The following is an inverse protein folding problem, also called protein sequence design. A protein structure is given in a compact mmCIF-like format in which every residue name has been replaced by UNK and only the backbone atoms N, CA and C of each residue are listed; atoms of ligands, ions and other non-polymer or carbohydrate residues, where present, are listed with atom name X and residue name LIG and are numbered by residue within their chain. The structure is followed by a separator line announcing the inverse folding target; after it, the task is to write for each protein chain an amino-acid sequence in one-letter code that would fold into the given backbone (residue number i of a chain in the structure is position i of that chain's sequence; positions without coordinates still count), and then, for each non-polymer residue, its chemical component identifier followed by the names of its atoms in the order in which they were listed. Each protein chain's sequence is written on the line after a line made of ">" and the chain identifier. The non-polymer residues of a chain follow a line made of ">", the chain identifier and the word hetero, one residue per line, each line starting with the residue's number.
data_IF_158372380925
#
_entry.id   IF_158372380925
#
_cell.length_a   1.000
_cell.length_b   1.000
_cell.length_c   1.000
_cell.angle_alpha   90.00
_cell.angle_beta   90.00
_cell.angle_gamma   90.00
#
_symmetry.space_group_name_H-M   'P 1'
#
loop_
_entity.id
_entity.type
_entity.pdbx_description
1 polymer ?
#
# COMPACT_ATOMS: atom_id res chain seq x y z
N UNK A 1 -1.74 47.30 -65.41
CA UNK A 1 -1.56 48.33 -64.00
C UNK A 1 -2.96 48.22 -63.61
N UNK A 2 -2.83 48.28 -62.05
CA UNK A 2 -3.74 48.81 -60.92
C UNK A 2 -5.40 48.44 -60.83
N UNK A 3 -5.95 47.39 -60.11
CA UNK A 3 -6.57 48.09 -59.26
C UNK A 3 -8.14 48.43 -59.18
N UNK A 4 -9.07 47.42 -59.48
CA UNK A 4 -10.12 47.18 -58.25
C UNK A 4 -10.63 47.99 -57.28
N UNK A 5 -12.27 48.77 -57.87
CA UNK A 5 -13.05 49.11 -56.91
C UNK A 5 -14.43 48.63 -57.28
N UNK A 6 -15.04 47.71 -56.44
CA UNK A 6 -16.26 47.42 -56.89
C UNK A 6 -16.67 46.34 -55.66
N UNK A 7 -17.50 47.38 -54.49
CA UNK A 7 -18.18 47.49 -53.20
C UNK A 7 -19.69 46.74 -53.43
N UNK A 8 -19.54 44.86 -52.91
CA UNK A 8 -20.64 44.26 -52.67
C UNK A 8 -21.63 44.49 -51.77
N UNK A 9 -23.00 44.58 -51.90
CA UNK A 9 -23.97 44.72 -51.61
C UNK A 9 -24.68 43.92 -50.35
N UNK A 10 -24.99 44.33 -49.54
CA UNK A 10 -25.51 43.85 -48.20
C UNK A 10 -26.73 43.32 -48.16
N UNK A 11 -26.72 42.11 -47.73
CA UNK A 11 -28.36 41.16 -47.44
C UNK A 11 -28.54 40.65 -46.52
N UNK A 12 -29.75 41.23 -46.23
CA UNK A 12 -30.77 40.59 -44.90
C UNK A 12 -31.66 40.15 -45.25
N UNK A 13 -31.40 38.54 -44.72
CA UNK A 13 -32.04 38.02 -44.12
C UNK A 13 -33.41 37.66 -44.79
N UNK A 14 -34.00 36.12 -44.30
CA UNK A 14 -34.97 35.38 -44.30
C UNK A 14 -34.77 34.10 -44.46
N UNK A 15 -34.70 33.11 -43.54
CA UNK A 15 -34.55 31.84 -43.55
C UNK A 15 -35.90 31.06 -43.01
N UNK A 16 -36.61 30.79 -43.90
CA UNK A 16 -38.06 29.40 -43.63
C UNK A 16 -37.23 28.22 -43.50
N UNK A 17 -38.18 27.55 -41.73
CA UNK A 17 -37.66 26.30 -41.55
C UNK A 17 -38.61 25.58 -42.27
N UNK A 18 -38.27 24.94 -42.85
CA UNK A 18 -39.28 23.51 -43.57
C UNK A 18 -39.31 22.23 -42.63
N UNK A 19 -40.24 22.08 -42.04
CA UNK A 19 -40.68 20.47 -41.29
C UNK A 19 -40.66 19.60 -42.20
N UNK A 20 -39.86 18.25 -41.87
CA UNK A 20 -40.19 16.83 -42.73
C UNK A 20 -41.91 16.48 -42.60
N UNK A 21 -42.07 15.64 -43.84
CA UNK A 21 -43.43 14.77 -44.05
C UNK A 21 -43.29 14.05 -43.19
N UNK A 22 -44.60 13.67 -42.53
CA UNK A 22 -44.93 12.82 -41.61
C UNK A 22 -45.27 11.41 -42.36
N UNK A 23 -44.84 10.35 -42.50
CA UNK A 23 -44.82 8.69 -43.18
C UNK A 23 -45.34 7.87 -42.60
N UNK A 24 -46.96 7.93 -42.44
CA UNK A 24 -47.65 7.14 -41.91
C UNK A 24 -47.95 6.11 -42.32
N UNK A 25 -47.37 4.97 -42.14
CA UNK A 25 -47.37 3.74 -42.09
C UNK A 25 -48.07 2.73 -41.33
N UNK A 26 -48.83 2.54 -41.68
CA UNK A 26 -50.20 1.27 -41.03
C UNK A 26 -49.64 0.32 -40.25
N UNK A 27 -49.94 0.02 -38.70
CA UNK A 27 -49.80 -0.76 -38.26
C UNK A 27 -51.05 -1.79 -38.09
N UNK A 28 -50.81 -2.50 -38.47
CA UNK A 28 -51.71 -4.12 -38.34
C UNK A 28 -51.75 -4.10 -36.65
N UNK A 29 -52.66 -4.46 -36.09
CA UNK A 29 -52.84 -5.31 -34.67
C UNK A 29 -52.50 -6.66 -35.03
N UNK A 30 -51.57 -7.18 -34.11
CA UNK A 30 -51.63 -8.45 -33.73
C UNK A 30 -52.12 -9.13 -32.94
N UNK A 31 -53.01 -10.08 -33.22
CA UNK A 31 -53.99 -11.15 -32.46
C UNK A 31 -52.94 -11.38 -31.37
N UNK A 32 -53.29 -11.47 -29.73
CA UNK A 32 -52.68 -11.82 -28.85
C UNK A 32 -52.43 -13.24 -28.97
N UNK A 33 -51.70 -13.87 -28.09
CA UNK A 33 -50.85 -15.02 -28.71
C UNK A 33 -51.14 -15.86 -27.00
N UNK A 34 -51.50 -16.94 -26.71
CA UNK A 34 -51.53 -17.37 -25.63
C UNK A 34 -50.13 -17.44 -24.38
N UNK A 35 -50.20 -17.23 -23.80
CA UNK A 35 -49.05 -16.98 -22.65
C UNK A 35 -48.42 -17.82 -22.79
N UNK A 36 -47.05 -17.73 -23.65
CA UNK A 36 -46.12 -19.04 -23.74
C UNK A 36 -45.41 -19.09 -21.71
N UNK A 37 -46.28 -20.13 -21.05
CA UNK A 37 -45.45 -20.63 -19.91
C UNK A 37 -43.72 -20.98 -20.21
N UNK A 38 -43.28 -19.94 -19.28
CA UNK A 38 -41.55 -20.11 -19.80
C UNK A 38 -41.27 -20.69 -18.61
N UNK A 39 -40.83 -21.96 -18.58
CA UNK A 39 -40.10 -22.80 -17.95
C UNK A 39 -39.22 -21.92 -17.11
N UNK A 40 -39.35 -21.91 -15.05
CA UNK A 40 -39.11 -21.71 -14.76
C UNK A 40 -36.95 -21.60 -14.52
N UNK A 41 -36.51 -20.61 -14.43
CA UNK A 41 -34.99 -20.82 -14.63
C UNK A 41 -34.70 -21.53 -13.25
N UNK A 42 -34.09 -22.84 -14.11
CA UNK A 42 -33.24 -24.01 -13.23
C UNK A 42 -32.51 -23.74 -12.52
N UNK A 43 -32.49 -23.13 -11.49
CA UNK A 43 -31.30 -22.76 -10.16
C UNK A 43 -29.87 -23.88 -10.63
N UNK A 44 -29.03 -23.22 -11.61
CA UNK A 44 -28.19 -23.61 -11.56
C UNK A 44 -27.35 -23.91 -10.16
N UNK A 45 -26.89 -24.78 -9.54
CA UNK A 45 -26.28 -25.35 -8.39
C UNK A 45 -24.77 -24.42 -8.35
N UNK A 46 -24.90 -23.17 -7.81
CA UNK A 46 -23.89 -22.62 -7.29
C UNK A 46 -22.64 -23.32 -6.92
N UNK A 47 -21.82 -22.95 -7.74
CA UNK A 47 -20.14 -23.83 -7.59
C UNK A 47 -20.12 -23.37 -5.87
N UNK A 48 -20.06 -24.32 -4.92
CA UNK A 48 -19.89 -24.83 -3.66
C UNK A 48 -18.44 -24.05 -3.60
N UNK A 49 -17.81 -23.04 -3.32
CA UNK A 49 -16.56 -22.33 -3.35
C UNK A 49 -15.83 -23.98 -2.57
N UNK A 50 -15.22 -24.59 -3.05
CA UNK A 50 -14.48 -25.31 -1.97
C UNK A 50 -13.48 -24.22 -1.16
N UNK A 51 -13.91 -24.53 -0.20
CA UNK A 51 -12.98 -23.61 1.25
C UNK A 51 -11.72 -24.36 1.34
N UNK A 52 -10.93 -23.66 0.55
CA UNK A 52 -9.58 -24.16 0.94
C UNK A 52 -9.31 -23.68 2.64
N UNK A 53 -8.82 -24.43 3.20
CA UNK A 53 -9.06 -24.56 4.65
C UNK A 53 -7.72 -24.15 4.75
N UNK A 54 -7.67 -22.85 5.39
CA UNK A 54 -7.01 -21.75 6.05
C UNK A 54 -6.21 -22.52 6.66
N UNK A 55 -4.78 -23.72 6.34
CA UNK A 55 -4.28 -24.08 7.45
C UNK A 55 -3.38 -22.75 8.03
N UNK A 56 -3.78 -22.70 9.33
CA UNK A 56 -2.99 -21.80 10.58
C UNK A 56 -1.53 -22.50 10.37
N UNK A 57 -0.93 -21.61 10.50
CA UNK A 57 0.40 -22.04 10.77
C UNK A 57 0.79 -22.33 12.43
N UNK A 58 1.33 -23.62 11.95
CA UNK A 58 1.59 -24.25 13.22
C UNK A 58 2.79 -23.41 13.73
N UNK A 59 2.51 -23.28 15.16
CA UNK A 59 3.86 -22.42 16.17
C UNK A 59 4.97 -22.77 15.83
N UNK A 60 5.83 -22.01 15.02
CA UNK A 60 7.47 -22.80 15.06
C UNK A 60 8.17 -23.06 16.62
N UNK A 61 8.49 -24.09 16.57
CA UNK A 61 8.79 -25.02 18.06
C UNK A 61 10.02 -23.64 18.18
N UNK A 62 9.72 -23.48 19.52
CA UNK A 62 11.06 -22.53 20.32
C UNK A 62 11.69 -23.33 20.30
N UNK A 63 13.50 -23.55 20.74
CA UNK A 63 14.28 -24.31 20.37
C UNK A 63 15.58 -23.90 21.66
N UNK A 64 16.44 -24.29 22.20
CA UNK A 64 17.45 -23.59 22.92
C UNK A 64 18.39 -24.60 23.24
N UNK A 65 19.22 -24.26 22.93
CA UNK A 65 20.89 -24.55 23.24
C UNK A 65 21.14 -24.82 24.61
N UNK A 66 21.62 -26.05 25.41
CA UNK A 66 21.62 -26.27 26.69
C UNK A 66 23.35 -25.80 26.75
N UNK A 67 23.16 -25.00 27.48
CA UNK A 67 25.07 -24.55 28.41
C UNK A 67 25.10 -24.74 29.29
N UNK A 68 26.77 -24.66 29.53
CA UNK A 68 26.87 -25.35 30.66
C UNK A 68 27.02 -25.14 31.67
N UNK A 69 26.12 -25.96 32.70
CA UNK A 69 25.91 -25.75 34.07
C UNK A 69 24.28 -25.31 34.31
N UNK A 70 23.92 -25.97 32.97
CA UNK A 70 22.03 -25.78 33.05
C UNK A 70 21.43 -27.06 33.42
N UNK A 71 20.28 -26.74 34.02
CA UNK A 71 19.20 -27.82 34.85
C UNK A 71 17.75 -27.69 33.72
N UNK A 72 17.61 -28.99 33.89
CA UNK A 72 15.92 -28.73 33.21
C UNK A 72 15.21 -27.75 33.98
N UNK A 73 15.34 -28.16 35.69
CA UNK A 73 14.54 -27.16 36.07
C UNK A 73 14.52 -25.70 35.85
N UNK A 74 15.58 -25.74 35.67
CA UNK A 74 16.30 -23.92 35.50
C UNK A 74 15.75 -23.64 33.49
N UNK A 75 15.93 -24.45 33.22
CA UNK A 75 15.14 -24.16 31.79
C UNK A 75 13.89 -24.00 31.67
N UNK A 76 13.57 -24.75 32.37
CA UNK A 76 11.66 -24.34 32.57
C UNK A 76 10.98 -23.42 33.40
N UNK A 77 12.08 -22.58 34.41
CA UNK A 77 11.92 -21.48 34.93
C UNK A 77 12.19 -20.28 34.05
N UNK A 78 13.13 -20.94 33.17
CA UNK A 78 13.17 -19.56 32.60
C UNK A 78 12.59 -19.44 31.12
N UNK A 79 11.94 -20.30 30.98
CA UNK A 79 11.14 -20.34 29.74
C UNK A 79 9.32 -20.09 30.15
N UNK A 80 9.12 -20.22 31.62
CA UNK A 80 7.81 -20.48 32.18
C UNK A 80 7.31 -21.31 31.39
N UNK A 81 7.61 -22.59 31.33
CA UNK A 81 7.09 -24.23 31.35
C UNK A 81 7.09 -24.92 32.70
N UNK A 82 6.58 -26.03 32.52
CA UNK A 82 6.89 -27.08 33.57
C UNK A 82 7.56 -27.74 32.98
N UNK A 83 8.34 -28.45 34.20
CA UNK A 83 9.42 -29.64 34.34
C UNK A 83 8.61 -30.63 33.13
N UNK A 84 7.35 -30.87 33.50
CA UNK A 84 6.99 -32.31 32.97
C UNK A 84 6.31 -32.05 31.36
N UNK A 85 5.68 -30.66 30.70
CA UNK A 85 5.87 -30.67 29.50
C UNK A 85 6.92 -30.78 28.38
N UNK A 86 8.28 -29.59 29.77
CA UNK A 86 9.80 -29.81 29.11
C UNK A 86 10.03 -31.08 28.54
N UNK A 87 10.25 -31.99 29.79
CA UNK A 87 9.96 -33.94 29.25
C UNK A 87 8.84 -34.33 28.30
N UNK A 88 7.76 -34.07 28.11
CA UNK A 88 7.37 -34.89 27.39
C UNK A 88 7.74 -33.89 26.08
N UNK A 89 7.90 -32.66 25.77
CA UNK A 89 8.77 -32.40 24.47
C UNK A 89 9.77 -33.05 23.68
N UNK A 90 10.72 -33.50 24.53
CA UNK A 90 11.75 -33.89 24.42
C UNK A 90 11.90 -35.82 25.17
N UNK A 91 11.30 -36.43 24.83
CA UNK A 91 11.19 -37.74 24.71
C UNK A 91 12.26 -38.93 24.65
N UNK A 92 13.64 -38.35 24.16
CA UNK A 92 14.66 -38.75 23.74
C UNK A 92 15.71 -38.50 24.82
N UNK A 93 15.51 -37.04 25.84
CA UNK A 93 16.21 -36.86 26.69
C UNK A 93 16.70 -37.10 27.97
N UNK A 94 17.89 -37.64 28.37
CA UNK A 94 18.03 -37.98 29.90
C UNK A 94 17.80 -36.61 30.51
N UNK A 95 17.25 -37.03 32.23
CA UNK A 95 16.79 -36.01 32.60
C UNK A 95 18.26 -35.25 33.64
N UNK A 96 18.88 -36.38 33.65
CA UNK A 96 20.10 -36.78 34.49
C UNK A 96 21.80 -36.36 33.75
N UNK A 97 21.48 -35.79 32.61
CA UNK A 97 22.90 -36.37 31.82
C UNK A 97 22.20 -35.17 30.54
N UNK A 98 22.57 -33.69 30.56
CA UNK A 98 22.29 -32.58 29.51
C UNK A 98 23.57 -32.95 28.91
N UNK A 99 23.22 -33.29 27.64
CA UNK A 99 24.74 -32.67 26.75
C UNK A 99 24.55 -31.33 26.28
N UNK A 100 25.66 -30.68 27.30
CA UNK A 100 26.10 -28.98 26.61
C UNK A 100 25.87 -29.28 24.99
N UNK A 101 25.69 -28.00 24.28
CA UNK A 101 25.57 -27.68 23.66
C UNK A 101 24.40 -28.82 22.37
N UNK A 102 23.51 -29.66 22.96
CA UNK A 102 22.12 -29.95 22.25
C UNK A 102 21.00 -28.95 22.41
N UNK A 103 20.10 -28.91 21.28
CA UNK A 103 19.12 -28.51 21.18
C UNK A 103 17.74 -29.07 21.59
N UNK A 104 17.19 -28.54 22.93
CA UNK A 104 15.74 -28.61 23.44
C UNK A 104 14.62 -27.70 22.79
N UNK A 105 13.39 -28.74 22.99
CA UNK A 105 12.54 -28.17 21.99
C UNK A 105 11.57 -27.53 23.51
N UNK A 106 11.22 -26.43 23.75
CA UNK A 106 10.56 -25.79 24.76
C UNK A 106 9.15 -25.81 24.06
N UNK A 107 8.45 -26.48 24.33
CA UNK A 107 7.01 -26.21 24.60
C UNK A 107 6.56 -24.78 24.82
N UNK A 108 5.46 -24.80 23.99
CA UNK A 108 4.53 -23.48 24.55
C UNK A 108 3.69 -23.94 25.69
N UNK A 109 4.09 -23.18 26.49
CA UNK A 109 3.70 -23.39 28.11
C UNK A 109 1.84 -22.46 27.93
N UNK A 110 1.08 -23.13 28.65
CA UNK A 110 -0.59 -23.01 28.66
C UNK A 110 -0.41 -21.21 29.51
N UNK A 111 0.22 -21.08 29.78
CA UNK A 111 0.33 -19.83 30.69
C UNK A 111 0.93 -18.41 30.12
N UNK A 112 1.43 -18.49 28.72
CA UNK A 112 1.80 -17.49 28.09
C UNK A 112 0.43 -17.54 26.86
N UNK A 113 -0.38 -16.54 26.77
CA UNK A 113 -0.87 -16.15 25.56
C UNK A 113 0.17 -15.60 24.44
N UNK A 114 0.06 -16.63 23.87
CA UNK A 114 0.83 -16.35 22.47
C UNK A 114 0.15 -15.07 22.04
N UNK A 115 1.46 -13.96 22.62
CA UNK A 115 1.29 -12.12 22.10
C UNK A 115 1.24 -12.85 20.78
N UNK A 116 0.06 -12.08 20.53
CA UNK A 116 -0.57 -12.20 19.24
C UNK A 116 0.77 -11.53 18.20
N UNK A 117 0.97 -12.77 17.41
CA UNK A 117 2.55 -12.39 16.54
C UNK A 117 1.65 -11.85 15.37
N UNK A 118 1.87 -10.49 15.16
CA UNK A 118 0.88 -9.50 14.45
C UNK A 118 0.79 -9.88 12.86
N UNK A 119 -0.24 -10.93 12.85
CA UNK A 119 -0.16 -11.82 11.68
C UNK A 119 -0.38 -10.38 10.30
N UNK A 120 0.78 -10.74 9.23
CA UNK A 120 0.74 -9.44 8.24
C UNK A 120 -0.97 -9.20 7.66
N UNK A 121 -1.50 -8.27 7.34
CA UNK A 121 -2.56 -8.46 6.81
C UNK A 121 -2.39 -7.96 5.19
N UNK A 122 -3.68 -8.25 4.48
CA UNK A 122 -3.51 -8.19 3.17
C UNK A 122 -3.85 -6.54 3.07
N UNK A 123 -2.81 -5.35 2.13
CA UNK A 123 -2.90 -4.14 1.99
C UNK A 123 -2.79 -4.48 0.06
N UNK A 124 -3.97 -3.35 -0.38
CA UNK A 124 -4.22 -3.02 -1.60
C UNK A 124 -3.08 -2.41 -2.25
N UNK A 125 -2.06 -2.96 -3.33
CA UNK A 125 -1.61 -2.24 -4.24
C UNK A 125 -2.71 -1.97 -5.22
N UNK A 126 -2.85 -0.39 -5.41
CA UNK A 126 -3.95 0.25 -6.02
C UNK A 126 -2.99 0.95 -7.54
N UNK A 127 -1.91 0.64 -7.83
CA UNK A 127 -1.12 1.20 -8.80
C UNK A 127 0.43 0.81 -8.55
N UNK A 128 1.18 -0.05 -9.82
CA UNK A 128 2.48 0.03 -9.84
C UNK A 128 2.73 1.01 -10.88
N UNK A 129 3.97 1.59 -10.96
CA UNK A 129 4.41 2.63 -12.17
C UNK A 129 5.80 2.69 -12.20
N UNK A 130 6.31 2.46 -13.29
CA UNK A 130 7.74 2.62 -13.51
C UNK A 130 8.04 3.96 -14.11
N UNK A 131 9.36 4.51 -14.04
CA UNK A 131 9.95 5.40 -14.56
C UNK A 131 11.58 4.77 -15.70
N UNK A 132 11.63 5.10 -16.96
CA UNK A 132 13.05 4.30 -17.01
C UNK A 132 13.93 5.37 -16.94
N UNK A 133 15.38 5.14 -16.44
CA UNK A 133 16.30 6.19 -15.96
C UNK A 133 17.58 6.62 -16.93
N UNK A 134 17.94 7.43 -17.63
CA UNK A 134 18.68 7.62 -18.66
C UNK A 134 20.38 6.43 -18.98
N UNK A 135 20.40 6.05 -17.63
CA UNK A 135 21.00 4.99 -17.43
C UNK A 135 20.81 3.52 -17.75
N UNK A 136 19.48 3.49 -17.95
CA UNK A 136 18.82 2.26 -18.87
C UNK A 136 18.44 1.65 -17.46
N UNK A 137 18.38 1.58 -15.97
CA UNK A 137 17.28 1.30 -15.24
C UNK A 137 15.82 1.87 -15.05
N UNK A 138 15.57 1.36 -14.13
CA UNK A 138 14.30 1.52 -13.70
C UNK A 138 13.77 2.12 -12.11
N UNK A 139 13.01 3.05 -11.83
CA UNK A 139 12.46 3.27 -10.88
C UNK A 139 10.89 2.42 -11.10
N UNK A 140 10.55 1.99 -9.88
CA UNK A 140 9.30 1.46 -9.86
C UNK A 140 8.80 2.45 -8.55
N UNK A 141 7.52 3.34 -8.93
CA UNK A 141 6.59 3.05 -7.63
C UNK A 141 5.26 2.30 -7.50
N UNK A 142 5.06 1.85 -6.25
CA UNK A 142 3.87 1.36 -5.77
C UNK A 142 3.24 2.14 -5.15
N UNK A 143 1.51 2.54 -5.20
CA UNK A 143 0.90 2.94 -4.36
C UNK A 143 0.07 1.92 -3.33
N UNK A 144 -0.03 1.64 -1.73
CA UNK A 144 -0.14 0.82 -0.96
C UNK A 144 -1.21 1.93 -0.64
N UNK A 145 -2.92 1.19 -0.32
CA UNK A 145 -3.86 1.90 0.58
C UNK A 145 -4.02 1.23 1.59
N UNK A 146 -4.28 2.06 2.77
CA UNK A 146 -4.91 1.48 3.93
C UNK A 146 -6.66 1.23 3.97
N UNK A 147 -6.98 0.64 3.54
CA UNK A 147 -8.41 0.62 3.51
C UNK A 147 -9.08 0.37 5.03
N UNK A 148 -8.26 -0.28 5.83
CA UNK A 148 -8.91 -0.43 6.85
C UNK A 148 -9.05 0.55 8.03
N UNK A 149 -10.34 0.43 8.91
CA UNK A 149 -10.28 1.32 9.60
C UNK A 149 -9.13 2.08 10.93
N UNK A 150 -8.40 1.20 11.06
CA UNK A 150 -7.06 1.34 11.49
C UNK A 150 -6.00 1.62 10.75
N UNK A 151 -5.24 1.97 11.73
CA UNK A 151 -3.64 2.71 11.28
C UNK A 151 -2.73 1.54 10.98
N UNK A 152 -2.01 1.24 9.92
CA UNK A 152 -1.13 0.19 9.62
C UNK A 152 0.28 0.90 9.46
N UNK A 153 1.20 -0.19 10.31
CA UNK A 153 2.30 0.15 10.79
C UNK A 153 3.37 -1.07 9.69
N UNK A 154 4.57 -0.64 9.77
CA UNK A 154 5.67 -1.97 9.22
C UNK A 154 5.66 -2.19 7.71
N UNK A 155 5.34 -1.10 6.87
CA UNK A 155 4.82 -1.85 5.40
C UNK A 155 6.47 -2.26 4.87
N UNK A 156 6.31 -3.11 4.30
CA UNK A 156 7.32 -3.94 3.32
C UNK A 156 6.98 -4.54 2.38
N UNK A 157 7.65 -4.08 0.98
CA UNK A 157 6.76 -4.99 -0.15
C UNK A 157 8.19 -5.63 -1.29
N UNK A 158 7.74 -6.50 -1.55
CA UNK A 158 8.09 -7.00 -3.01
C UNK A 158 8.08 -6.79 -3.93
N UNK A 159 9.02 -5.81 -5.18
CA UNK A 159 9.13 -5.49 -6.47
C UNK A 159 9.39 -6.77 -6.83
N UNK A 160 9.14 -7.03 -7.99
CA UNK A 160 9.40 -7.88 -9.03
C UNK A 160 9.33 -7.78 -10.35
N UNK A 161 10.21 -8.06 -11.09
CA UNK A 161 10.22 -7.23 -12.85
C UNK A 161 9.98 -8.89 -13.22
N UNK A 162 8.51 -9.11 -14.12
CA UNK A 162 8.47 -10.13 -14.72
C UNK A 162 8.37 -9.95 -16.50
N UNK A 163 8.75 -10.87 -16.95
CA UNK A 163 8.12 -10.91 -18.70
C UNK A 163 6.99 -11.06 -18.85
N UNK A 164 6.77 -11.34 -20.33
CA UNK A 164 5.89 -11.15 -20.94
C UNK A 164 4.99 -12.39 -20.60
N UNK A 165 5.83 -13.24 -20.20
CA UNK A 165 5.35 -14.86 -19.89
C UNK A 165 4.72 -14.72 -18.31
N UNK A 166 5.06 -13.50 -17.92
CA UNK A 166 4.90 -13.61 -16.06
C UNK A 166 6.12 -14.43 -15.54
N UNK A 167 7.40 -14.89 -16.11
CA UNK A 167 8.37 -15.91 -15.04
C UNK A 167 8.96 -14.32 -14.20
N UNK A 168 9.55 -14.51 -13.01
CA UNK A 168 10.44 -13.31 -12.52
C UNK A 168 11.40 -13.61 -12.70
N UNK A 169 12.02 -12.48 -13.42
CA UNK A 169 13.47 -11.86 -14.04
C UNK A 169 14.70 -11.51 -12.35
N UNK A 170 13.90 -10.14 -11.71
CA UNK A 170 14.98 -9.67 -11.20
C UNK A 170 13.98 -9.32 -9.40
N UNK A 171 14.26 -9.08 -8.82
CA UNK A 171 13.49 -9.08 -7.31
C UNK A 171 14.23 -7.72 -6.57
N UNK A 172 13.52 -6.53 -5.82
CA UNK A 172 13.76 -5.58 -4.54
C UNK A 172 12.85 -5.70 -4.18
N UNK A 173 13.25 -5.78 -2.76
CA UNK A 173 12.57 -5.55 -1.24
C UNK A 173 12.56 -3.91 -0.87
N UNK A 174 11.24 -3.40 -0.88
CA UNK A 174 11.28 -2.00 -0.72
C UNK A 174 10.45 -1.51 0.91
N UNK A 175 11.07 -0.58 1.53
CA UNK A 175 11.05 -0.22 2.83
C UNK A 175 9.49 1.20 2.72
N UNK A 176 8.71 1.25 3.48
CA UNK A 176 7.87 2.49 3.29
C UNK A 176 8.58 3.45 3.49
N UNK A 177 8.53 4.77 3.39
CA UNK A 177 9.17 5.93 3.52
C UNK A 177 8.94 6.73 5.10
N UNK A 178 7.43 6.28 5.59
CA UNK A 178 7.09 6.16 6.83
C UNK A 178 6.26 5.09 7.29
N UNK A 179 6.85 4.67 8.70
CA UNK A 179 6.48 3.35 9.38
C UNK A 179 4.59 3.40 8.85
N UNK A 180 3.72 4.04 9.36
CA UNK A 180 2.29 4.09 9.17
C UNK A 180 1.98 5.05 7.85
N UNK A 181 0.23 4.08 7.79
CA UNK A 181 -0.34 4.49 6.72
C UNK A 181 -1.55 4.92 7.88
N UNK A 182 -2.23 5.81 7.47
CA UNK A 182 -3.66 6.53 8.31
C UNK A 182 -4.96 5.57 7.34
N UNK A 183 -5.98 5.61 8.51
CA UNK A 183 -6.94 4.59 7.70
C UNK A 183 -7.50 5.76 6.80
N UNK A 184 -7.84 4.69 5.19
CA UNK A 184 -8.00 5.62 4.07
C UNK A 184 -6.80 6.50 3.43
N UNK A 185 -6.06 6.63 3.94
CA UNK A 185 -4.74 6.94 3.28
C UNK A 185 -3.60 6.07 2.22
N UNK A 186 -3.22 6.60 1.76
CA UNK A 186 -2.32 5.83 0.42
C UNK A 186 -0.68 6.16 1.08
N UNK A 187 0.34 5.04 0.61
CA UNK A 187 1.63 5.10 1.06
C UNK A 187 2.32 5.06 -0.37
N UNK A 188 3.26 5.77 -1.07
CA UNK A 188 3.94 5.33 -2.30
C UNK A 188 5.43 4.45 -1.93
N UNK A 189 5.69 3.81 -2.65
CA UNK A 189 7.19 3.03 -1.52
C UNK A 189 7.56 2.76 -3.18
N UNK A 190 9.36 2.99 -3.07
CA UNK A 190 9.96 2.67 -4.66
C UNK A 190 10.88 2.06 -4.46
N UNK A 191 11.04 1.60 -5.74
CA UNK A 191 12.51 0.38 -5.75
C UNK A 191 13.13 0.88 -6.92
N UNK A 192 14.34 0.57 -7.34
CA UNK A 192 15.05 0.90 -7.90
C UNK A 192 15.47 -0.52 -8.70
N UNK A 193 15.62 -0.61 -9.86
CA UNK A 193 16.12 -2.17 -10.83
C UNK A 193 17.27 -0.96 -11.91
N UNK A 194 18.62 -1.60 -11.37
CA UNK A 194 19.75 -1.09 -12.05
C UNK A 194 19.61 -1.49 -13.39
N UNK A 195 20.30 -0.96 -14.40
CA UNK A 195 20.58 -1.87 -15.30
C UNK A 195 21.51 -2.94 -15.73
N UNK A 196 20.78 -3.58 -16.60
CA UNK A 196 19.71 -3.91 -18.13
C UNK A 196 18.84 -4.45 -17.54
N UNK A 197 17.61 -3.33 -18.02
CA UNK A 197 16.04 -4.15 -17.92
C UNK A 197 16.36 -4.99 -18.82
N UNK A 198 14.98 -6.02 -18.95
CA UNK A 198 14.58 -7.37 -19.86
C UNK A 198 13.60 -6.41 -20.26
N UNK A 199 13.99 -6.75 -21.68
CA UNK A 199 13.04 -5.93 -23.09
C UNK A 199 11.11 -6.43 -22.17
N UNK A 200 10.34 -5.81 -22.46
CA UNK A 200 9.33 -5.72 -21.89
C UNK A 200 8.84 -6.36 -20.67
N UNK A 201 9.64 -5.93 -19.73
CA UNK A 201 9.69 -6.26 -18.29
C UNK A 201 8.56 -5.51 -17.82
N UNK A 202 7.57 -6.54 -17.06
CA UNK A 202 6.70 -5.70 -15.98
C UNK A 202 6.84 -5.29 -14.77
N UNK A 203 6.61 -4.29 -13.47
CA UNK A 203 6.77 -4.74 -12.58
C UNK A 203 5.44 -4.82 -11.84
N UNK A 204 5.57 -6.23 -10.77
CA UNK A 204 5.00 -6.74 -9.71
C UNK A 204 4.93 -6.13 -8.96
N UNK A 205 4.18 -6.08 -7.71
CA UNK A 205 4.17 -5.91 -6.10
C UNK A 205 3.48 -6.68 -5.34
N UNK A 206 4.36 -7.62 -4.46
CA UNK A 206 3.77 -8.13 -3.35
C UNK A 206 3.90 -7.64 -2.28
N UNK A 207 2.53 -7.22 -0.92
CA UNK A 207 3.26 -7.02 -0.26
C UNK A 207 3.61 -8.29 1.13
N UNK A 208 4.78 -7.65 1.53
CA UNK A 208 5.49 -8.82 2.70
C UNK A 208 5.28 -8.58 4.17
N UNK A 209 4.56 -7.21 4.27
CA UNK A 209 4.60 -7.20 5.78
C UNK A 209 3.40 -6.07 6.12
N UNK A 210 2.79 -5.78 6.95
CA UNK A 210 2.02 -4.76 7.10
C UNK A 210 1.08 -5.28 8.47
N UNK A 211 0.78 -4.12 9.45
CA UNK A 211 0.82 -4.47 10.87
C UNK A 211 0.14 -3.83 11.09
N UNK A 212 -1.67 -3.74 11.94
CA UNK A 212 -2.62 -3.41 12.03
C UNK A 212 -2.28 -2.91 13.61
N UNK A 213 -2.66 -1.15 14.01
CA UNK A 213 -2.18 -0.81 15.23
C UNK A 213 -3.43 -0.94 16.16
N UNK A 214 -3.54 -1.39 16.85
CA UNK A 214 -4.58 -1.98 18.00
C UNK A 214 -5.12 -0.66 18.60
N UNK A 215 -6.31 -0.07 19.00
CA UNK A 215 -6.98 0.92 19.67
C UNK A 215 -5.90 1.08 21.09
N UNK A 216 -5.78 2.56 21.04
CA UNK A 216 -4.51 2.72 22.28
C UNK A 216 -3.07 2.74 22.00
N UNK A 217 -3.11 2.34 21.14
CA UNK A 217 -1.37 2.20 20.71
C UNK A 217 -0.72 4.18 20.98
N UNK A 218 0.16 3.93 21.72
CA UNK A 218 0.60 5.47 22.64
C UNK A 218 1.87 5.57 22.06
N UNK A 219 2.68 5.14 21.13
CA UNK A 219 4.31 5.44 19.97
C UNK A 219 4.10 6.33 19.23
N UNK A 220 2.58 6.46 18.38
CA UNK A 220 2.73 7.40 16.79
C UNK A 220 1.83 8.75 18.16
N UNK A 221 1.84 10.02 17.35
CA UNK A 221 1.25 11.16 18.29
C UNK A 221 0.28 11.29 17.14
N UNK A 222 -0.86 11.75 17.17
CA UNK A 222 -1.19 12.62 16.34
C UNK A 222 -0.67 13.56 15.63
N UNK A 223 -0.67 13.95 14.70
CA UNK A 223 -0.10 14.93 13.52
C UNK A 223 -0.57 15.19 12.44
N UNK A 224 -0.29 16.60 12.20
CA UNK A 224 -0.82 17.20 11.12
C UNK A 224 -0.25 18.19 10.09
N UNK A 225 0.07 18.52 8.78
CA UNK A 225 0.84 19.48 8.14
C UNK A 225 -0.62 20.59 8.03
N UNK A 226 -0.29 21.79 8.56
CA UNK A 226 -0.96 23.05 8.29
C UNK A 226 -0.67 24.25 7.66
N UNK A 227 -1.39 25.16 6.57
CA UNK A 227 -1.06 26.23 6.11
C UNK A 227 0.03 25.37 5.09
N UNK A 228 0.04 24.35 4.25
CA UNK A 228 0.86 23.79 3.54
C UNK A 228 0.21 24.63 1.92
N UNK A 229 1.51 25.38 1.25
CA UNK A 229 2.02 26.05 0.23
C UNK A 229 1.96 24.86 -0.57
N UNK A 230 1.83 24.56 -1.78
CA UNK A 230 2.96 24.04 -2.83
C UNK A 230 2.59 24.63 -3.86
N UNK A 231 3.74 24.95 -4.65
CA UNK A 231 3.92 25.78 -5.77
C UNK A 231 4.52 24.99 -6.68
N UNK A 232 4.23 24.13 -7.37
CA UNK A 232 4.40 23.31 -8.77
C UNK A 232 5.21 24.24 -9.68
N UNK A 233 6.48 24.03 -9.78
CA UNK A 233 7.50 24.66 -11.18
C UNK A 233 6.69 24.84 -12.44
N UNK A 234 7.01 25.31 -13.44
CA UNK A 234 6.31 25.71 -14.40
C UNK A 234 5.98 24.40 -15.45
N UNK A 235 7.42 24.12 -15.63
CA UNK A 235 7.64 22.34 -16.26
C UNK A 235 6.77 21.60 -15.45
N UNK A 236 6.25 21.79 -14.47
CA UNK A 236 5.59 20.92 -13.85
C UNK A 236 6.68 19.25 -13.23
N UNK A 237 7.81 19.35 -13.09
CA UNK A 237 8.52 18.77 -12.94
C UNK A 237 9.16 18.14 -11.77
N UNK A 238 9.15 19.61 -10.83
CA UNK A 238 9.41 19.72 -9.30
C UNK A 238 8.35 20.55 -8.85
N UNK A 239 7.77 20.19 -7.60
CA UNK A 239 6.70 20.78 -6.93
C UNK A 239 7.55 21.83 -4.95
N UNK A 240 7.58 22.23 -4.82
CA UNK A 240 7.77 23.06 -3.31
C UNK A 240 7.12 23.57 -2.72
N UNK A 241 7.44 22.77 -1.53
CA UNK A 241 6.24 22.14 -0.34
C UNK A 241 7.10 23.16 0.89
N UNK A 242 5.87 23.97 1.49
CA UNK A 242 6.14 24.60 2.61
C UNK A 242 5.26 24.63 3.66
N UNK A 243 4.74 24.58 4.48
CA UNK A 243 4.47 24.95 6.16
C UNK A 243 4.61 24.78 7.35
N UNK A 244 3.65 24.14 8.46
CA UNK A 244 4.03 23.63 9.23
C UNK A 244 3.32 22.22 9.96
N UNK A 245 3.54 21.35 10.51
CA UNK A 245 3.44 20.37 11.48
C UNK A 245 3.02 20.29 12.74
N UNK A 246 1.70 20.42 12.77
CA UNK A 246 1.15 20.62 14.31
C UNK A 246 0.49 19.23 15.36
N UNK A 247 1.28 18.50 16.13
CA UNK A 247 0.90 17.44 17.21
C UNK A 247 0.53 17.94 17.68
N UNK A 248 -1.07 17.26 17.27
CA UNK A 248 -1.93 17.11 18.36
C UNK A 248 -2.17 16.48 19.64
N UNK A 249 -2.37 16.89 20.73
CA UNK A 249 -3.14 16.72 22.04
C UNK A 249 -1.63 16.17 22.58
N UNK A 250 -0.41 16.70 22.26
CA UNK A 250 0.73 16.12 22.58
C UNK A 250 0.81 16.81 24.34
N UNK A 251 0.98 15.98 25.37
CA UNK A 251 1.00 16.17 26.84
C UNK A 251 2.78 15.70 26.58
N UNK A 252 3.29 14.82 25.61
CA UNK A 252 4.69 14.49 25.03
C UNK A 252 5.20 15.44 24.15
N UNK A 253 6.43 16.03 23.72
CA UNK A 253 7.43 16.20 23.19
C UNK A 253 7.60 14.48 21.79
N UNK A 254 7.66 15.09 20.37
CA UNK A 254 8.03 14.04 19.88
C UNK A 254 9.24 13.30 19.81
N UNK A 255 9.92 12.30 19.34
CA UNK A 255 11.36 11.98 19.30
C UNK A 255 11.48 12.17 18.05
N UNK A 256 10.65 12.12 16.99
CA UNK A 256 10.76 12.05 15.70
C UNK A 256 9.33 12.89 14.74
N UNK A 257 9.65 13.77 14.01
CA UNK A 257 8.80 14.17 13.25
C UNK A 257 9.39 14.02 11.62
N UNK A 258 8.51 13.00 10.73
CA UNK A 258 8.42 12.88 9.12
C UNK A 258 6.94 13.29 8.58
N UNK A 259 7.87 13.80 7.40
CA UNK A 259 6.65 14.19 6.67
C UNK A 259 6.82 13.20 5.04
N UNK A 260 5.82 12.63 4.42
CA UNK A 260 6.21 12.34 3.16
C UNK A 260 5.50 12.96 2.17
N UNK A 261 5.74 13.67 0.91
CA UNK A 261 5.61 14.02 -0.24
C UNK A 261 5.24 12.96 -1.34
N UNK A 262 4.13 12.82 -1.57
CA UNK A 262 3.43 12.16 -2.60
C UNK A 262 3.15 12.78 -3.98
N UNK A 263 3.98 12.80 -4.91
CA UNK A 263 3.34 13.53 -6.46
C UNK A 263 2.76 12.70 -7.11
N UNK A 264 1.67 13.36 -8.07
CA UNK A 264 0.75 12.74 -9.49
C UNK A 264 0.67 13.74 -10.02
N UNK A 265 0.57 12.81 -11.03
CA UNK A 265 0.27 13.18 -12.72
C UNK A 265 -1.39 13.56 -12.60
N UNK A 266 -1.55 13.84 -13.43
CA UNK A 266 -3.15 14.47 -14.33
C UNK A 266 -4.03 13.48 -14.14
N UNK A 267 -3.05 11.91 -13.78
CA UNK A 267 -4.48 10.51 -14.08
C UNK A 267 -4.41 9.91 -12.59
N UNK A 268 -3.91 10.60 -11.65
CA UNK A 268 -3.46 10.07 -10.22
C UNK A 268 -2.50 9.00 -10.58
N UNK A 269 -1.48 8.64 -10.92
CA UNK A 269 -0.50 7.98 -11.14
C UNK A 269 0.39 8.78 -10.06
N UNK A 270 1.36 8.02 -9.32
CA UNK A 270 2.54 8.66 -8.29
C UNK A 270 3.50 8.63 -9.50
N UNK A 271 4.01 9.72 -9.56
CA UNK A 271 5.20 10.24 -10.49
C UNK A 271 6.58 10.52 -9.26
N UNK A 272 6.42 10.99 -7.94
CA UNK A 272 7.25 11.57 -7.02
C UNK A 272 7.32 11.10 -5.95
N UNK A 273 8.25 10.61 -5.30
CA UNK A 273 7.79 10.29 -3.41
C UNK A 273 9.06 11.00 -3.02
N UNK A 274 9.45 12.03 -1.96
CA UNK A 274 9.93 12.62 -0.71
C UNK A 274 9.92 12.66 0.45
N UNK A 275 10.51 12.02 1.51
CA UNK A 275 10.82 12.09 2.95
C UNK A 275 11.05 13.19 3.29
N UNK A 276 10.78 14.37 4.24
CA UNK A 276 11.55 15.33 5.02
C UNK A 276 11.26 15.00 6.45
N UNK A 277 12.71 15.58 7.21
CA UNK A 277 12.21 15.39 8.12
C UNK A 277 12.98 16.15 9.12
N UNK A 278 12.30 16.47 10.35
CA UNK A 278 12.47 17.55 11.10
C UNK A 278 13.83 18.08 11.91
N UNK A 279 13.98 18.79 11.38
CA UNK A 279 15.95 18.92 11.98
C UNK A 279 15.56 19.28 13.67
N UNK A 280 15.23 20.28 14.20
CA UNK A 280 14.28 20.40 15.34
C UNK A 280 12.95 20.07 15.89
N UNK A 281 12.73 19.59 16.67
CA UNK A 281 11.41 19.21 17.59
C UNK A 281 11.15 20.01 18.48
N UNK A 282 10.15 20.40 18.93
CA UNK A 282 9.23 20.79 20.08
C UNK A 282 7.61 20.75 19.79
N UNK A 283 7.04 21.36 21.33
CA UNK A 283 5.49 21.15 21.08
C UNK A 283 4.89 22.31 20.28
N UNK A 284 5.56 23.06 19.87
CA UNK A 284 5.83 24.00 18.70
C UNK A 284 5.20 23.64 17.49
N UNK A 285 4.46 24.33 17.07
CA UNK A 285 4.33 23.99 15.41
C UNK A 285 5.85 23.81 14.57
N UNK A 286 6.08 23.38 14.03
CA UNK A 286 7.24 22.46 13.43
C UNK A 286 7.56 22.99 11.93
N UNK A 287 7.65 24.16 11.42
CA UNK A 287 7.85 24.94 10.28
C UNK A 287 8.97 23.58 8.97
N UNK A 288 8.21 23.58 7.85
CA UNK A 288 8.72 22.40 6.78
C UNK A 288 9.06 23.30 5.47
N UNK A 289 10.29 22.84 5.22
CA UNK A 289 10.16 23.56 3.90
C UNK A 289 11.11 22.54 2.75
N UNK A 290 10.45 21.95 1.91
CA UNK A 290 11.34 21.23 0.83
C UNK A 290 11.06 20.67 -0.35
N UNK A 291 11.14 20.19 -1.38
CA UNK A 291 11.33 20.02 -2.97
C UNK A 291 10.80 18.47 -2.60
N UNK A 292 9.69 18.21 -3.76
CA UNK A 292 9.46 16.84 -4.80
C UNK A 292 9.54 16.64 -5.91
N UNK A 293 10.09 16.00 -6.56
CA UNK A 293 10.42 16.09 -7.94
C UNK A 293 10.13 14.62 -8.60
N UNK A 294 9.44 14.94 -10.07
CA UNK A 294 8.65 13.67 -10.77
C UNK A 294 9.59 12.80 -11.63
N UNK A 295 9.42 11.47 -11.63
CA UNK A 295 9.94 10.69 -12.47
C UNK A 295 10.25 10.35 -13.74
N UNK A 296 9.02 11.13 -13.98
CA UNK A 296 8.14 11.12 -15.54
C UNK A 296 7.43 12.07 -15.56
N UNK A 297 5.90 12.34 -15.81
CA UNK A 297 4.92 13.32 -16.06
C UNK A 297 4.55 14.80 -15.16
N UNK A 298 4.30 15.53 -15.79
CA UNK A 298 4.13 16.93 -14.84
C UNK A 298 3.37 16.69 -13.64
N UNK A 299 3.48 16.77 -12.55
CA UNK A 299 2.86 17.10 -11.23
C UNK A 299 2.09 17.69 -11.60
N UNK A 300 0.67 17.05 -11.20
CA UNK A 300 -0.40 18.06 -11.08
C UNK A 300 -1.11 18.34 -9.36
N UNK A 301 -0.41 17.58 -8.74
CA UNK A 301 -1.35 17.80 -7.04
C UNK A 301 0.47 16.61 -6.11
N UNK A 302 0.33 17.05 -4.89
CA UNK A 302 0.75 16.60 -3.70
C UNK A 302 -0.14 16.26 -2.83
N UNK A 303 -0.04 15.60 -2.52
CA UNK A 303 -0.31 14.85 -1.01
C UNK A 303 1.07 14.70 0.07
N UNK A 304 0.82 15.08 1.65
CA UNK A 304 1.55 15.16 2.35
C UNK A 304 1.09 14.14 3.32
N UNK A 305 1.70 13.43 3.77
CA UNK A 305 1.43 12.04 5.10
C UNK A 305 2.43 12.54 6.34
N UNK A 306 1.70 12.68 7.16
CA UNK A 306 3.13 12.96 8.27
C UNK A 306 2.48 11.85 9.41
N UNK A 307 4.00 11.53 10.15
CA UNK A 307 4.51 10.85 10.95
C UNK A 307 4.71 11.41 11.79
N UNK A 308 4.55 11.59 13.18
CA UNK A 308 5.13 11.74 14.69
C UNK A 308 5.49 10.52 15.98
N UNK A 309 6.60 10.39 16.22
CA UNK A 309 6.86 9.32 17.13
C UNK A 309 6.96 9.94 17.95
N UNK A 310 6.35 9.38 19.40
CA UNK A 310 6.99 9.54 20.87
C UNK A 310 8.39 9.10 21.48
#
# INVERSE_FOLDING_TARGET
>A
MRRHFLFVLLISVLVACRAPANDQAQRSSPTPAPPATLPLPTASPTPLLASTEITFPTSTPVTYVIAPNDTLIAIAQKFGVTLEALRQANPGLNPNALPVGATLIIPAGDSQPALPTPTPVPLRVRQTTCYPTRDGGLWCLALIVNEYAETVENLSVLFVLQDESGQEQERQIAFAPLDIIPPGRAIAVAAFFPAPIPAGARAAVRVLTAIRLLAGDTRYLPAVARNVLTEIDWEGHSAHLSGTVTIEAAEVAPRKVWILAIAYDADDNAVGVRRWEAGQISNAPIPFHFSVYSLGAPIARVELLVEAQR
#
